data_IF_687136048516
#
_entry.id   IF_687136048516
#
_cell.length_a   1.000
_cell.length_b   1.000
_cell.length_c   1.000
_cell.angle_alpha   90.00
_cell.angle_beta   90.00
_cell.angle_gamma   90.00
#
_symmetry.space_group_name_H-M   'P 1'
#
loop_
_entity.id
_entity.type
_entity.pdbx_description
1 polymer ?
#
# COMPACT_ATOMS: atom_id res chain seq x y z
N UNK A 1 35.93 -8.51 -8.24
CA UNK A 1 34.83 -9.38 -7.92
C UNK A 1 34.28 -8.46 -7.12
N UNK A 2 34.49 -9.03 -5.41
CA UNK A 2 33.97 -9.33 -4.29
C UNK A 2 33.16 -7.92 -3.65
N UNK A 3 33.89 -6.66 -4.67
CA UNK A 3 33.03 -5.09 -3.76
C UNK A 3 32.44 -5.04 -4.75
N UNK A 4 31.92 -5.11 -6.15
CA UNK A 4 31.17 -4.93 -7.02
C UNK A 4 29.62 -5.64 -6.48
N UNK A 5 29.77 -6.89 -5.89
CA UNK A 5 28.83 -7.38 -6.10
C UNK A 5 27.90 -7.15 -4.49
N UNK A 6 29.03 -6.26 -3.35
CA UNK A 6 28.31 -5.82 -2.35
C UNK A 6 27.71 -4.68 -2.33
N UNK A 7 28.60 -3.71 -3.69
CA UNK A 7 27.91 -2.77 -3.66
C UNK A 7 26.51 -2.69 -3.99
N UNK A 8 26.33 -3.84 -5.27
CA UNK A 8 24.91 -3.96 -5.62
C UNK A 8 24.24 -4.11 -4.80
N UNK A 9 24.09 -5.02 -4.20
CA UNK A 9 23.22 -5.26 -3.18
C UNK A 9 23.04 -4.20 -2.12
N UNK A 10 23.74 -3.43 -1.73
CA UNK A 10 23.53 -2.16 -0.50
C UNK A 10 22.58 -1.11 -1.64
N UNK A 11 22.86 -1.12 -2.84
CA UNK A 11 22.28 -0.46 -3.88
C UNK A 11 20.50 -0.68 -4.07
N UNK A 12 20.37 -2.06 -4.31
CA UNK A 12 19.27 -2.29 -4.25
C UNK A 12 18.44 -2.30 -3.14
N UNK A 13 19.02 -2.60 -2.26
CA UNK A 13 18.51 -2.46 -0.62
C UNK A 13 17.99 -0.86 -0.55
N UNK A 14 19.29 -0.39 -0.37
CA UNK A 14 18.93 1.04 -0.57
C UNK A 14 17.30 1.98 -1.17
N UNK A 15 17.30 1.74 -2.78
CA UNK A 15 16.36 1.92 -3.38
C UNK A 15 14.76 1.51 -2.88
N UNK A 16 15.10 0.07 -2.57
CA UNK A 16 13.88 -0.62 -2.35
C UNK A 16 13.42 0.29 -0.83
N UNK A 17 14.08 0.84 0.16
CA UNK A 17 13.92 1.67 1.23
C UNK A 17 13.45 2.63 0.68
N UNK A 18 13.89 3.01 -0.15
CA UNK A 18 13.39 4.85 -0.12
C UNK A 18 12.23 4.76 -1.42
N UNK A 19 12.43 3.97 -2.48
CA UNK A 19 10.44 3.69 -2.93
C UNK A 19 9.67 3.33 -2.18
N UNK A 20 10.02 2.14 -0.75
CA UNK A 20 9.15 1.31 -0.52
C UNK A 20 8.92 2.44 0.98
N UNK A 21 9.82 3.72 1.22
CA UNK A 21 9.03 4.76 1.90
C UNK A 21 9.01 5.56 1.60
N UNK A 22 9.16 6.14 0.61
CA UNK A 22 8.01 7.37 0.14
C UNK A 22 7.08 6.86 -0.87
N UNK A 23 6.40 5.40 -1.10
CA UNK A 23 4.92 4.81 -1.55
C UNK A 23 4.18 5.15 -0.19
N UNK A 24 4.85 4.12 1.04
CA UNK A 24 4.17 4.43 2.61
C UNK A 24 3.96 5.51 3.04
N UNK A 25 4.55 6.83 3.16
CA UNK A 25 4.26 7.70 3.38
C UNK A 25 3.24 8.68 2.71
N UNK A 26 3.25 8.70 0.92
CA UNK A 26 1.56 9.15 0.01
C UNK A 26 0.76 8.29 1.18
N UNK A 27 0.85 6.74 0.91
CA UNK A 27 -0.83 6.19 1.15
C UNK A 27 -1.11 6.41 2.48
N UNK A 28 -0.16 6.68 3.71
CA UNK A 28 -0.67 7.19 4.99
C UNK A 28 -0.99 9.08 4.77
N UNK A 29 -0.70 9.60 3.87
CA UNK A 29 -1.46 11.13 3.64
C UNK A 29 -2.42 10.58 3.35
N UNK A 30 -2.73 9.80 2.01
CA UNK A 30 -4.03 10.14 1.56
C UNK A 30 -4.66 9.23 2.75
N UNK A 31 -4.79 8.16 3.34
CA UNK A 31 -5.29 7.74 4.27
C UNK A 31 -5.93 8.89 6.45
N UNK A 32 -4.80 9.83 5.86
CA UNK A 32 -4.91 10.91 6.81
C UNK A 32 -6.01 11.75 6.40
N UNK A 33 -6.05 12.28 5.24
CA UNK A 33 -7.07 13.14 4.79
C UNK A 33 -8.59 12.52 4.21
N UNK A 34 -8.44 11.07 3.90
CA UNK A 34 -9.50 10.22 4.48
C UNK A 34 -10.32 10.35 5.69
N UNK A 35 -9.43 9.99 6.61
CA UNK A 35 -10.06 10.40 8.17
C UNK A 35 -10.03 11.85 8.62
N UNK A 36 -9.90 12.29 7.95
CA UNK A 36 -9.74 13.74 8.00
C UNK A 36 -11.33 14.39 7.55
N UNK A 37 -11.76 13.95 6.28
CA UNK A 37 -13.34 14.16 5.80
C UNK A 37 -14.01 13.45 6.38
N UNK A 38 -13.72 12.03 6.48
CA UNK A 38 -14.71 11.48 7.39
C UNK A 38 -15.46 11.67 8.72
N UNK A 39 -14.32 13.22 9.13
CA UNK A 39 -14.48 13.36 10.20
C UNK A 39 -15.57 15.21 10.23
N UNK A 40 -15.03 15.59 9.11
CA UNK A 40 -15.29 17.04 8.57
C UNK A 40 -16.76 16.57 8.52
N UNK A 41 -16.86 15.50 7.48
CA UNK A 41 -18.44 15.19 7.26
C UNK A 41 -19.77 14.53 8.50
N UNK A 42 -18.97 14.18 9.92
CA UNK A 42 -20.02 14.09 11.32
C UNK A 42 -19.73 15.29 11.63
N UNK A 43 -18.65 16.64 11.75
CA UNK A 43 -18.94 17.37 12.39
C UNK A 43 -18.98 18.65 12.18
N UNK A 44 -19.78 18.33 10.56
CA UNK A 44 -19.84 19.69 9.36
C UNK A 44 -21.18 20.36 10.14
N UNK A 45 -20.59 21.44 10.02
CA UNK A 45 -21.48 22.81 10.51
C UNK A 45 -21.34 24.19 9.63
N UNK A 46 -22.22 24.24 8.83
CA UNK A 46 -22.46 25.80 8.30
C UNK A 46 -22.20 26.49 8.47
N UNK A 47 -22.41 26.62 9.54
CA UNK A 47 -21.77 28.00 10.58
C UNK A 47 -20.78 28.45 10.53
N UNK A 48 -19.82 27.68 10.93
CA UNK A 48 -18.26 27.16 10.82
C UNK A 48 -17.37 27.68 9.63
N UNK A 49 -18.33 27.42 8.48
CA UNK A 49 -17.05 27.09 6.99
C UNK A 49 -16.89 29.26 7.03
N UNK A 50 -15.93 29.16 6.23
CA UNK A 50 -15.74 30.27 6.08
C UNK A 50 -15.72 30.87 4.71
N UNK A 51 -16.24 32.05 4.08
CA UNK A 51 -16.08 32.38 2.70
C UNK A 51 -15.05 33.27 2.32
N UNK A 52 -14.29 33.44 1.19
CA UNK A 52 -13.39 34.27 1.20
C UNK A 52 -13.97 35.54 0.91
N UNK A 53 -15.43 35.73 -0.09
CA UNK A 53 -16.50 36.88 0.21
C UNK A 53 -18.17 37.05 0.83
N UNK A 54 -17.90 38.29 1.45
CA UNK A 54 -19.28 38.07 1.83
C UNK A 54 -20.35 38.12 0.84
N UNK A 55 -20.41 38.61 -0.25
CA UNK A 55 -20.95 38.23 -1.49
C UNK A 55 -21.73 36.54 -1.35
N UNK A 56 -20.11 36.06 -1.57
CA UNK A 56 -20.43 34.43 -1.91
C UNK A 56 -21.04 33.96 -0.63
N UNK A 57 -20.57 34.25 0.57
CA UNK A 57 -21.69 33.67 1.34
C UNK A 57 -23.48 33.97 1.27
N UNK A 58 -23.50 34.94 1.22
CA UNK A 58 -25.47 35.20 1.26
C UNK A 58 -25.78 34.70 0.33
N UNK A 59 -24.90 34.76 -0.72
CA UNK A 59 -25.20 34.02 -2.31
C UNK A 59 -25.60 32.48 -2.14
N UNK A 60 -24.49 31.58 -1.44
CA UNK A 60 -24.83 29.84 -1.44
C UNK A 60 -25.81 29.99 -0.15
N UNK A 61 -25.74 30.79 0.39
CA UNK A 61 -26.78 30.94 2.04
C UNK A 61 -27.95 31.22 1.73
N UNK A 62 -28.13 31.68 0.59
CA UNK A 62 -29.64 31.89 -0.37
C UNK A 62 -30.09 31.07 -1.00
N UNK A 63 -29.31 30.43 -1.39
CA UNK A 63 -29.74 28.82 -2.58
C UNK A 63 -29.59 27.74 -1.46
N UNK A 64 -28.71 27.27 -0.12
CA UNK A 64 -29.16 26.00 0.30
C UNK A 64 -30.44 26.62 1.37
N UNK A 65 -31.17 27.88 1.71
CA UNK A 65 -32.37 27.91 2.09
C UNK A 65 -33.11 27.66 0.78
N UNK A 66 -32.73 28.22 -0.24
CA UNK A 66 -33.98 27.91 -0.78
C UNK A 66 -34.04 26.09 -1.41
N UNK A 67 -33.00 25.59 -1.16
CA UNK A 67 -33.00 24.11 -1.84
C UNK A 67 -33.60 23.34 -0.52
N UNK A 68 -32.99 23.48 0.38
CA UNK A 68 -32.71 22.43 1.26
C UNK A 68 -33.89 23.32 2.40
N UNK A 69 -34.82 24.28 2.42
CA UNK A 69 -35.72 25.04 3.38
C UNK A 69 -35.07 26.20 4.04
N UNK A 70 -33.82 25.31 5.13
CA UNK A 70 -32.83 26.00 6.08
C UNK A 70 -31.34 25.88 6.20
N UNK A 71 -30.82 26.37 6.46
CA UNK A 71 -29.30 26.06 7.15
C UNK A 71 -28.88 25.03 7.90
N UNK A 72 -29.74 24.83 8.59
CA UNK A 72 -29.58 23.43 9.64
C UNK A 72 -30.38 22.08 9.70
N UNK A 73 -31.53 22.23 7.95
CA UNK A 73 -31.53 21.19 7.36
C UNK A 73 -30.42 20.86 6.43
N UNK A 74 -29.58 21.95 5.87
CA UNK A 74 -28.36 21.32 4.71
C UNK A 74 -27.71 20.93 5.90
N UNK A 75 -27.18 21.39 6.86
CA UNK A 75 -26.74 20.55 7.71
C UNK A 75 -26.82 18.92 8.41
N UNK A 76 -27.92 18.94 8.20
CA UNK A 76 -28.21 17.24 9.14
C UNK A 76 -27.81 16.84 7.78
N UNK A 77 -28.89 17.05 6.64
CA UNK A 77 -28.48 16.32 5.28
C UNK A 77 -26.87 15.96 4.94
N UNK A 78 -26.17 16.74 4.96
CA UNK A 78 -24.89 16.89 5.08
C UNK A 78 -23.61 15.59 6.38
N UNK A 79 -24.54 15.62 7.17
CA UNK A 79 -24.37 15.16 8.20
C UNK A 79 -24.57 13.55 7.96
N UNK A 80 -25.94 13.47 7.54
CA UNK A 80 -26.74 11.99 7.58
C UNK A 80 -26.86 11.63 6.29
N UNK A 81 -26.87 12.06 5.62
CA UNK A 81 -27.72 11.58 4.17
C UNK A 81 -26.19 11.18 3.06
N UNK A 82 -25.90 12.48 3.07
CA UNK A 82 -24.42 12.62 2.39
C UNK A 82 -23.06 11.74 2.87
N UNK A 83 -22.87 11.66 4.17
CA UNK A 83 -22.36 10.69 4.74
C UNK A 83 -22.60 9.42 4.37
N UNK A 84 -23.90 9.06 5.07
CA UNK A 84 -24.47 7.56 4.47
C UNK A 84 -23.62 7.36 3.24
N UNK A 85 -24.04 8.15 2.07
CA UNK A 85 -23.73 7.83 0.50
C UNK A 85 -22.12 7.68 0.36
N UNK A 86 -21.61 8.32 0.91
CA UNK A 86 -19.98 8.64 1.08
C UNK A 86 -19.31 7.71 1.92
N UNK A 87 -19.79 6.98 3.13
CA UNK A 87 -19.18 6.51 4.13
C UNK A 87 -18.42 4.81 3.19
N UNK A 88 -19.52 3.93 2.32
CA UNK A 88 -18.71 3.19 1.89
C UNK A 88 -17.67 3.01 1.05
N UNK A 89 -17.91 4.31 -0.04
CA UNK A 89 -16.37 4.56 -0.96
C UNK A 89 -15.23 5.59 0.44
N UNK A 90 -15.81 5.62 1.09
CA UNK A 90 -14.76 5.99 2.46
C UNK A 90 -14.69 4.70 3.22
N UNK A 91 -15.27 3.76 3.47
CA UNK A 91 -14.52 2.50 3.62
C UNK A 91 -13.69 1.75 2.94
N UNK A 92 -13.95 1.41 1.94
CA UNK A 92 -13.06 0.67 1.03
C UNK A 92 -11.52 1.48 1.31
N UNK A 93 -10.55 0.26 1.97
CA UNK A 93 -9.24 0.61 1.52
C UNK A 93 -8.99 0.53 0.08
N UNK A 94 -7.11 0.41 -0.12
CA UNK A 94 -6.72 0.20 -1.23
C UNK A 94 -7.41 -0.60 -2.33
N UNK A 95 -7.86 -0.30 -3.07
CA UNK A 95 -8.44 -1.48 -4.26
C UNK A 95 -7.15 -2.73 -4.56
N UNK A 96 -7.47 -3.76 -4.39
CA UNK A 96 -6.82 -5.33 -4.57
C UNK A 96 -6.19 -4.70 -6.23
N UNK A 97 -7.42 -4.62 -6.49
CA UNK A 97 -6.61 -4.83 -8.66
C UNK A 97 -5.57 -3.94 -8.46
N UNK A 98 -5.52 -2.30 -7.95
CA UNK A 98 -4.21 -1.23 -7.71
C UNK A 98 -2.55 -2.77 -7.23
N UNK A 99 -2.53 -3.06 -5.93
CA UNK A 99 -1.93 -4.02 -5.77
C UNK A 99 -1.46 -5.01 -6.60
N UNK A 100 -2.30 -5.79 -7.15
CA UNK A 100 -1.92 -6.60 -8.23
C UNK A 100 -1.02 -5.86 -9.23
N UNK A 101 -1.58 -4.88 -9.74
CA UNK A 101 -1.10 -3.87 -10.57
C UNK A 101 0.47 -4.10 -10.43
N UNK A 102 0.87 -3.42 -9.00
CA UNK A 102 2.45 -3.29 -8.64
C UNK A 102 2.84 -4.41 -8.41
N UNK A 103 2.13 -5.85 -7.79
CA UNK A 103 2.70 -6.73 -7.81
C UNK A 103 3.41 -7.16 -9.09
N UNK A 104 2.37 -7.11 -10.35
CA UNK A 104 3.26 -7.79 -11.34
C UNK A 104 4.37 -7.25 -12.03
N UNK A 105 5.04 -5.92 -11.41
CA UNK A 105 6.30 -5.60 -12.10
C UNK A 105 7.12 -6.73 -11.46
N UNK A 106 6.84 -7.10 -9.76
CA UNK A 106 8.07 -8.24 -9.16
C UNK A 106 7.92 -9.47 -9.89
N UNK A 107 6.35 -10.15 -10.16
CA UNK A 107 6.24 -10.91 -10.98
C UNK A 107 6.85 -11.29 -12.33
N UNK A 108 6.99 -10.46 -13.00
CA UNK A 108 7.38 -10.12 -14.64
C UNK A 108 9.16 -10.43 -14.43
N UNK A 109 9.88 -10.13 -13.54
CA UNK A 109 11.01 -10.26 -13.08
C UNK A 109 11.16 -11.71 -13.16
N UNK A 110 10.99 -12.12 -11.97
CA UNK A 110 10.91 -13.49 -11.73
C UNK A 110 10.47 -14.56 -12.85
N UNK A 111 9.05 -14.09 -13.92
CA UNK A 111 9.13 -14.93 -15.45
C UNK A 111 10.09 -14.85 -15.94
N UNK A 112 10.58 -13.75 -16.54
CA UNK A 112 11.75 -13.67 -17.03
C UNK A 112 13.19 -14.56 -16.65
N UNK A 113 13.36 -14.11 -15.68
CA UNK A 113 14.40 -15.72 -15.22
C UNK A 113 13.56 -16.86 -15.03
N UNK A 114 12.55 -17.39 -14.88
CA UNK A 114 12.02 -18.40 -15.33
C UNK A 114 12.40 -19.21 -16.79
N UNK A 115 11.72 -18.72 -17.86
CA UNK A 115 11.91 -18.08 -18.91
C UNK A 115 13.62 -18.23 -19.69
N UNK A 116 14.62 -17.85 -19.02
CA UNK A 116 15.45 -17.87 -18.80
C UNK A 116 16.71 -19.31 -18.58
N UNK A 117 15.91 -19.87 -17.36
CA UNK A 117 16.76 -21.20 -17.03
C UNK A 117 15.98 -22.19 -18.08
N UNK A 118 15.04 -22.47 -18.55
CA UNK A 118 14.19 -22.88 -19.00
C UNK A 118 14.69 -22.97 -20.23
N UNK A 119 14.95 -21.56 -21.46
CA UNK A 119 14.92 -21.91 -22.39
C UNK A 119 16.85 -22.30 -22.28
N UNK A 120 17.68 -22.15 -21.08
CA UNK A 120 19.07 -22.83 -20.91
C UNK A 120 19.14 -23.90 -20.95
N UNK A 121 18.04 -24.81 -20.76
CA UNK A 121 17.97 -26.44 -20.64
C UNK A 121 17.92 -26.86 -19.47
N UNK A 122 17.56 -25.88 -18.25
CA UNK A 122 17.60 -26.34 -16.64
C UNK A 122 16.59 -27.91 -16.73
N UNK A 123 16.85 -28.53 -15.43
CA UNK A 123 15.68 -29.94 -15.48
C UNK A 123 14.60 -29.32 -15.01
N UNK A 124 13.60 -30.08 -15.35
CA UNK A 124 12.45 -29.59 -14.60
C UNK A 124 11.66 -29.85 -13.43
N UNK A 125 12.65 -30.44 -12.43
CA UNK A 125 12.52 -30.53 -10.94
C UNK A 125 12.85 -28.81 -10.67
N UNK A 126 13.98 -28.50 -11.34
CA UNK A 126 14.49 -26.91 -11.03
C UNK A 126 13.21 -26.33 -11.13
N UNK A 127 13.04 -26.33 -12.06
CA UNK A 127 11.82 -25.32 -13.07
C UNK A 127 10.92 -25.32 -11.99
N UNK A 128 10.40 -26.12 -11.89
CA UNK A 128 8.97 -26.75 -10.67
C UNK A 128 9.46 -26.43 -9.43
N UNK A 129 10.90 -26.23 -8.83
CA UNK A 129 10.79 -25.90 -7.50
C UNK A 129 11.19 -24.48 -7.80
N UNK A 130 11.79 -23.68 -8.47
CA UNK A 130 11.52 -22.05 -8.43
C UNK A 130 10.13 -21.77 -8.65
N UNK A 131 9.40 -22.03 -10.09
CA UNK A 131 8.07 -21.88 -9.71
C UNK A 131 7.52 -22.51 -8.40
N UNK A 132 7.63 -23.10 -7.66
CA UNK A 132 6.74 -23.04 -6.37
C UNK A 132 7.47 -22.14 -5.27
N UNK A 133 8.58 -21.77 -5.44
CA UNK A 133 9.25 -21.50 -4.54
C UNK A 133 9.52 -20.40 -4.35
N UNK A 134 10.01 -19.76 -5.10
CA UNK A 134 10.32 -17.81 -5.58
C UNK A 134 8.84 -17.24 -6.23
N UNK A 135 8.50 -17.94 -7.49
CA UNK A 135 7.01 -17.10 -8.32
C UNK A 135 6.17 -17.26 -7.66
N UNK A 136 5.64 -18.43 -7.03
CA UNK A 136 4.53 -18.81 -6.22
C UNK A 136 4.21 -18.18 -4.66
N UNK A 137 5.23 -18.28 -4.15
CA UNK A 137 5.66 -18.64 -2.93
C UNK A 137 6.20 -17.11 -2.07
N UNK A 138 7.24 -16.68 -2.82
CA UNK A 138 7.90 -15.40 -2.71
C UNK A 138 7.09 -14.15 -3.08
N UNK A 139 7.08 -14.04 -4.60
CA UNK A 139 6.20 -12.83 -5.27
C UNK A 139 4.99 -12.92 -5.65
N UNK A 140 4.31 -14.08 -5.60
CA UNK A 140 2.07 -14.12 -5.38
C UNK A 140 2.12 -14.05 -4.15
N UNK A 141 2.42 -14.58 -3.01
CA UNK A 141 1.63 -14.81 -1.68
C UNK A 141 2.27 -13.96 -0.62
N UNK A 142 3.87 -14.14 -0.58
CA UNK A 142 4.38 -13.19 0.79
C UNK A 142 4.39 -11.56 0.16
N UNK A 143 4.62 -11.52 -1.34
CA UNK A 143 4.56 -10.29 -1.24
C UNK A 143 3.22 -9.70 -0.76
N UNK A 144 2.04 -10.46 -1.64
CA UNK A 144 0.70 -10.19 -1.37
C UNK A 144 0.28 -10.05 -0.20
N UNK A 145 0.64 -10.80 0.91
CA UNK A 145 0.91 -10.81 2.28
C UNK A 145 0.96 -9.57 2.95
N UNK A 146 2.36 -9.08 2.73
CA UNK A 146 3.11 -8.00 3.12
C UNK A 146 2.32 -6.79 2.50
N UNK A 147 2.72 -6.34 1.25
CA UNK A 147 1.35 -5.39 0.45
C UNK A 147 0.22 -5.43 1.06
N UNK A 148 -0.80 -6.26 1.62
CA UNK A 148 -2.22 -6.01 2.36
C UNK A 148 -2.08 -5.78 4.08
N UNK A 149 -0.93 -5.97 4.24
CA UNK A 149 -0.59 -5.83 5.92
C UNK A 149 0.48 -4.65 5.88
N UNK A 150 1.02 -4.15 4.57
CA UNK A 150 1.35 -2.59 5.22
C UNK A 150 0.26 -1.65 4.47
N UNK A 151 -0.78 -1.56 3.99
CA UNK A 151 -2.58 -1.25 3.59
C UNK A 151 -2.79 -1.12 4.82
N UNK A 152 -2.75 -2.16 5.82
CA UNK A 152 -3.69 -2.14 6.79
C UNK A 152 -2.78 -1.59 8.28
N UNK A 153 -1.63 -1.60 7.78
CA UNK A 153 -0.70 -1.03 9.26
C UNK A 153 -1.04 0.72 8.81
N UNK A 154 -0.64 0.84 7.80
CA UNK A 154 -0.72 2.25 7.21
C UNK A 154 -2.22 3.35 7.41
N UNK A 155 -3.09 2.32 7.38
CA UNK A 155 -4.47 3.09 7.61
C UNK A 155 -4.91 2.92 8.61
N UNK A 156 -4.42 1.79 9.86
CA UNK A 156 -4.30 2.10 11.08
C UNK A 156 -3.64 3.20 11.54
N UNK A 157 -2.46 3.32 11.70
CA UNK A 157 -1.10 4.15 11.74
C UNK A 157 -1.84 5.91 11.49
N UNK A 158 -2.11 5.78 9.96
CA UNK A 158 -3.04 7.28 9.46
C UNK A 158 -4.02 7.72 10.39
N UNK A 159 -4.57 6.80 11.40
CA UNK A 159 -5.57 7.78 12.17
C UNK A 159 -5.06 8.25 13.08
N UNK A 160 -3.84 8.26 13.88
CA UNK A 160 -3.05 8.14 14.96
C UNK A 160 -1.82 9.39 14.51
N UNK A 161 -2.18 10.79 14.68
CA UNK A 161 -0.50 11.68 14.76
C UNK A 161 0.33 11.84 15.84
N UNK A 162 1.37 11.75 15.84
CA UNK A 162 2.30 10.94 16.86
C UNK A 162 3.25 12.30 16.72
N UNK A 163 2.65 13.58 15.85
CA UNK A 163 3.68 14.05 15.37
C UNK A 163 5.57 14.19 14.86
N UNK A 164 6.42 14.38 15.68
CA UNK A 164 7.35 14.41 15.10
C UNK A 164 7.56 12.72 15.09
N UNK A 165 6.88 12.22 15.97
CA UNK A 165 7.19 10.92 15.36
C UNK A 165 6.93 9.62 14.61
N UNK A 166 5.70 10.63 13.43
CA UNK A 166 5.31 10.04 12.69
C UNK A 166 6.46 9.14 11.68
N UNK A 167 7.63 9.66 11.67
CA UNK A 167 8.39 9.12 10.69
C UNK A 167 8.69 7.99 10.63
N UNK A 168 9.08 8.25 12.93
CA UNK A 168 9.69 6.81 13.00
C UNK A 168 8.66 5.44 13.17
N UNK A 169 7.55 5.65 13.32
CA UNK A 169 6.74 4.98 12.80
C UNK A 169 6.36 4.48 11.09
N UNK A 170 6.90 4.88 10.18
CA UNK A 170 6.75 4.49 8.56
C UNK A 170 7.95 4.35 8.69
N UNK A 171 9.35 4.08 9.13
CA UNK A 171 10.21 3.86 9.14
C UNK A 171 10.14 2.30 9.95
N UNK A 172 9.54 2.05 10.94
CA UNK A 172 9.20 0.98 11.89
C UNK A 172 8.60 -0.12 11.23
N UNK A 173 7.23 0.54 10.17
CA UNK A 173 6.45 -0.36 9.19
C UNK A 173 7.80 -1.19 8.21
N UNK A 174 8.15 0.05 7.40
CA UNK A 174 8.76 -0.51 6.60
C UNK A 174 10.19 -1.13 6.81
N UNK A 175 10.89 -0.95 7.87
CA UNK A 175 12.34 -1.66 8.22
C UNK A 175 10.83 -3.49 8.58
N UNK A 176 9.96 -3.47 9.39
CA UNK A 176 8.77 -4.82 9.71
C UNK A 176 8.78 -5.74 8.05
N UNK A 177 8.38 -4.62 7.23
CA UNK A 177 7.98 -5.28 6.20
C UNK A 177 9.00 -5.91 4.89
N UNK A 178 10.43 -4.78 5.21
CA UNK A 178 12.06 -5.13 4.69
C UNK A 178 12.16 -6.36 5.17
N UNK A 179 12.58 -6.66 6.41
CA UNK A 179 12.84 -7.85 7.20
C UNK A 179 12.07 -9.11 6.79
N UNK A 180 10.82 -9.59 7.07
CA UNK A 180 9.69 -10.17 6.81
C UNK A 180 10.11 -10.95 5.51
N UNK A 181 9.95 -9.69 4.08
CA UNK A 181 10.86 -10.18 3.08
C UNK A 181 12.08 -10.89 3.00
N UNK A 182 13.03 -10.14 3.21
CA UNK A 182 13.92 -10.49 3.27
C UNK A 182 14.24 -12.12 3.50
N UNK A 183 13.57 -12.53 5.10
CA UNK A 183 13.96 -13.36 5.61
C UNK A 183 12.77 -14.64 5.33
N UNK A 184 11.88 -14.24 4.24
CA UNK A 184 11.12 -15.20 3.28
C UNK A 184 11.95 -15.45 1.83
N UNK A 185 12.51 -14.72 1.48
CA UNK A 185 13.36 -14.81 0.11
C UNK A 185 14.79 -15.71 0.04
N UNK A 186 15.49 -15.59 1.56
CA UNK A 186 16.50 -16.61 1.88
C UNK A 186 15.85 -17.78 2.31
N UNK A 187 14.80 -18.32 2.79
CA UNK A 187 14.10 -19.22 3.16
C UNK A 187 13.56 -20.06 1.89
N UNK A 188 13.48 -19.18 1.01
CA UNK A 188 12.83 -19.88 -0.57
C UNK A 188 14.06 -20.12 -1.07
N UNK A 189 15.13 -19.45 -1.15
CA UNK A 189 16.54 -19.87 -2.19
C UNK A 189 17.00 -20.80 -1.37
N UNK A 190 16.90 -21.35 0.25
CA UNK A 190 17.46 -22.24 0.45
C UNK A 190 16.83 -23.97 0.18
N UNK A 191 15.48 -23.43 -0.05
CA UNK A 191 14.16 -24.51 -0.24
C UNK A 191 14.62 -25.39 -1.41
N UNK A 192 14.55 -24.12 -2.46
CA UNK A 192 15.26 -24.76 -4.03
C UNK A 192 16.44 -24.94 -4.13
N UNK A 193 17.21 -24.32 -3.13
CA UNK A 193 19.04 -24.92 -3.20
C UNK A 193 19.10 -26.30 -2.44
N UNK A 194 18.36 -26.88 -1.61
CA UNK A 194 17.76 -28.07 -1.19
C UNK A 194 17.44 -29.22 -2.03
N UNK A 195 16.56 -28.85 -3.01
CA UNK A 195 15.82 -29.26 -3.45
C UNK A 195 17.03 -30.02 -5.31
N UNK A 196 17.83 -28.86 -5.33
CA UNK A 196 18.96 -29.16 -6.45
C UNK A 196 19.32 -30.33 -5.85
N UNK A 197 20.61 -30.14 -4.42
CA UNK A 197 21.27 -31.15 -4.26
C UNK A 197 20.53 -32.67 -4.56
N UNK A 198 19.65 -32.53 -3.91
CA UNK A 198 18.88 -34.42 -4.33
C UNK A 198 18.96 -34.50 -6.13
N UNK A 199 18.83 -33.21 -6.89
CA UNK A 199 18.62 -33.91 -8.24
C UNK A 199 20.34 -34.12 -8.52
N UNK A 200 21.51 -33.46 -8.28
CA UNK A 200 22.56 -33.84 -8.81
C UNK A 200 23.50 -35.20 -8.52
N UNK A 201 22.53 -35.91 -7.00
CA UNK A 201 22.83 -36.93 -6.64
C UNK A 201 22.52 -38.26 -7.73
N UNK A 202 22.04 -37.98 -8.42
CA UNK A 202 21.11 -39.34 -9.75
C UNK A 202 21.12 -38.86 -11.01
#
# INVERSE_FOLDING_TARGET
SGNEYRFTIYFAYGTFYVLNGFATALLRSNYREKHHLRRELRRFDLNQVSCMHEFDRTFIYSAISKWYGSKEAFTEFVRQDLRQDLEPSLAKRFPFKYLLLLMAALVSTSMEFFVAMWKGGAPFESLLSFALAILLGVDVFVATCLSVTMNYLTDRFAARRFGRFDHVQTFLIISFIAAFFYYSNNLAVAAYASSLEHCILF
#
